data_IF_964944916017
#
_entry.id   IF_964944916017
#
_cell.length_a   1.000
_cell.length_b   1.000
_cell.length_c   1.000
_cell.angle_alpha   90.00
_cell.angle_beta   90.00
_cell.angle_gamma   90.00
#
_symmetry.space_group_name_H-M   'P 1'
#
loop_
_entity.id
_entity.type
_entity.pdbx_description
1 polymer ?
#
# COMPACT_ATOMS: atom_id res chain seq x y z
N UNK A 1 1.34 3.00 -8.39
CA UNK A 1 1.82 1.24 -9.25
C UNK A 1 0.74 0.53 -8.52
N UNK A 2 0.54 -0.67 -9.34
CA UNK A 2 -0.58 -1.97 -8.62
C UNK A 2 0.27 -3.28 -9.06
N UNK A 3 0.58 -3.59 -7.64
CA UNK A 3 1.22 -5.41 -7.52
C UNK A 3 0.58 -5.79 -6.93
N UNK A 4 0.18 -7.53 -7.37
CA UNK A 4 -0.15 -8.44 -6.13
C UNK A 4 -0.12 -8.92 -5.16
N UNK A 5 1.54 -9.42 -5.67
CA UNK A 5 2.64 -9.56 -3.97
C UNK A 5 3.24 -8.49 -3.90
N UNK A 6 3.20 -7.78 -2.45
CA UNK A 6 4.07 -7.24 -2.08
C UNK A 6 5.54 -7.06 -2.07
N UNK A 7 6.70 -6.27 -2.36
CA UNK A 7 8.08 -6.57 -1.96
C UNK A 7 8.53 -6.35 -0.98
N UNK A 8 7.80 -7.03 0.36
CA UNK A 8 8.43 -6.63 1.94
C UNK A 8 7.93 -8.36 2.66
N UNK A 9 9.58 -8.71 2.91
CA UNK A 9 9.49 -9.76 3.63
C UNK A 9 8.56 -9.42 4.98
N UNK A 10 8.02 -10.27 5.34
CA UNK A 10 7.04 -10.74 6.94
C UNK A 10 5.18 -10.37 6.51
N UNK A 11 4.94 -9.98 5.30
CA UNK A 11 3.65 -8.91 5.11
C UNK A 11 3.13 -10.88 4.17
N UNK A 12 3.87 -11.66 4.04
CA UNK A 12 3.10 -12.90 3.14
C UNK A 12 3.92 -14.07 3.72
N UNK A 13 4.04 -15.63 4.24
CA UNK A 13 4.31 -16.28 4.23
C UNK A 13 5.33 -16.77 3.66
N UNK A 14 6.42 -17.27 3.60
CA UNK A 14 7.96 -17.36 2.98
C UNK A 14 7.45 -17.95 1.86
N UNK A 15 6.89 -19.10 1.56
CA UNK A 15 6.76 -19.81 0.23
C UNK A 15 5.63 -19.12 -0.56
N UNK A 16 5.18 -17.76 -0.44
CA UNK A 16 4.19 -17.15 -0.80
C UNK A 16 4.51 -15.58 -1.73
N UNK A 17 5.51 -15.20 -1.25
CA UNK A 17 6.65 -14.40 -1.60
C UNK A 17 6.81 -14.07 -2.71
N UNK A 18 6.58 -12.60 -3.18
CA UNK A 18 7.19 -12.37 -4.77
C UNK A 18 8.57 -12.90 -4.79
N UNK A 19 9.22 -13.58 -5.74
CA UNK A 19 10.02 -14.08 -6.20
C UNK A 19 10.79 -12.44 -6.87
N UNK A 20 12.46 -12.49 -6.30
CA UNK A 20 12.72 -11.47 -6.33
C UNK A 20 12.55 -9.66 -5.94
N UNK A 21 11.67 -10.10 -4.43
CA UNK A 21 11.42 -8.84 -3.66
C UNK A 21 12.68 -7.58 -3.90
N UNK A 22 13.42 -7.49 -3.59
CA UNK A 22 14.86 -7.13 -3.92
C UNK A 22 15.11 -6.19 -4.89
N UNK A 23 14.75 -6.69 -6.23
CA UNK A 23 14.84 -6.40 -7.40
C UNK A 23 13.78 -5.37 -7.90
N UNK A 24 12.70 -5.76 -7.71
CA UNK A 24 11.35 -4.67 -7.36
C UNK A 24 11.95 -3.83 -6.71
N UNK A 25 12.10 -3.89 -5.42
CA UNK A 25 11.91 -2.94 -3.80
C UNK A 25 13.19 -2.05 -4.82
N UNK A 26 14.63 -2.28 -5.16
CA UNK A 26 15.26 -1.45 -5.78
C UNK A 26 14.92 -0.74 -6.94
N UNK A 27 14.09 -1.22 -8.31
CA UNK A 27 13.78 -0.48 -9.59
C UNK A 27 12.54 0.48 -9.03
N UNK A 28 11.77 0.46 -7.75
CA UNK A 28 10.67 1.02 -7.39
C UNK A 28 11.70 2.34 -7.10
N UNK A 29 12.85 2.46 -6.20
CA UNK A 29 13.59 3.35 -5.37
C UNK A 29 14.55 3.83 -6.47
N UNK A 30 14.83 3.68 -7.96
CA UNK A 30 15.60 3.89 -8.52
C UNK A 30 14.44 4.80 -9.42
N UNK A 31 13.48 4.00 -10.23
CA UNK A 31 12.44 4.84 -10.53
C UNK A 31 11.62 6.59 -10.07
N UNK A 32 11.58 5.76 -8.67
CA UNK A 32 10.39 6.64 -7.75
C UNK A 32 9.12 6.18 -8.05
N UNK A 33 8.30 5.97 -6.84
CA UNK A 33 6.46 6.04 -6.93
C UNK A 33 5.68 7.01 -5.84
N UNK A 34 4.92 7.29 -6.22
CA UNK A 34 4.08 8.00 -5.12
C UNK A 34 3.23 7.62 -4.28
N UNK A 35 2.80 6.11 -4.45
CA UNK A 35 2.10 5.28 -4.21
C UNK A 35 2.38 3.71 -4.61
N UNK A 36 2.16 2.99 -3.99
CA UNK A 36 2.83 1.12 -4.28
C UNK A 36 1.36 0.59 -3.68
N UNK A 37 0.41 0.08 -4.36
CA UNK A 37 -0.85 -0.60 -4.01
C UNK A 37 -0.50 -2.23 -3.96
N UNK A 38 -0.81 -2.80 -2.98
CA UNK A 38 -0.57 -4.54 -3.32
C UNK A 38 -1.97 -5.11 -2.21
N UNK A 39 -1.91 -6.42 -2.89
CA UNK A 39 -2.85 -7.36 -2.12
C UNK A 39 -2.39 -8.77 -1.50
N UNK A 40 -2.57 -9.56 -1.73
CA UNK A 40 -2.26 -11.14 -1.23
C UNK A 40 -1.97 -11.37 0.19
N UNK A 41 -1.42 -10.38 0.73
CA UNK A 41 -1.29 -10.29 2.07
C UNK A 41 -2.80 -10.33 2.79
N UNK A 42 -3.39 -9.98 2.40
CA UNK A 42 -5.22 -10.26 2.83
C UNK A 42 -4.92 -9.32 4.87
N UNK A 43 -3.92 -8.43 4.42
CA UNK A 43 -3.54 -7.68 5.77
C UNK A 43 -3.86 -5.88 4.82
N UNK A 44 -4.70 -5.45 5.54
CA UNK A 44 -4.90 -3.81 5.43
C UNK A 44 -3.55 -3.25 5.88
N UNK A 45 -2.24 -2.91 5.57
CA UNK A 45 -1.45 -2.32 6.08
C UNK A 45 -0.58 -0.71 5.43
N UNK A 46 -0.93 -0.16 5.81
CA UNK A 46 0.17 1.12 5.35
C UNK A 46 1.80 1.12 6.08
N UNK A 47 2.46 0.95 5.12
CA UNK A 47 4.11 0.68 5.09
C UNK A 47 4.67 1.54 4.40
N UNK A 48 6.19 0.90 4.22
CA UNK A 48 6.90 1.64 3.00
C UNK A 48 8.15 0.48 2.30
N UNK A 49 8.28 1.08 1.10
CA UNK A 49 8.67 -0.31 0.39
C UNK A 49 10.21 -0.58 0.64
N UNK A 50 10.80 -1.21 1.24
CA UNK A 50 12.42 -1.37 2.09
C UNK A 50 13.46 -0.47 1.87
N UNK A 51 13.89 0.14 2.58
CA UNK A 51 14.49 1.06 2.54
C UNK A 51 14.61 2.62 1.20
N UNK A 52 13.38 2.79 1.28
CA UNK A 52 12.67 4.00 0.78
C UNK A 52 11.51 4.39 1.85
N UNK A 53 10.82 5.77 1.80
CA UNK A 53 9.90 6.70 2.34
C UNK A 53 8.86 6.05 1.27
N UNK A 54 8.72 5.32 0.15
CA UNK A 54 7.46 5.02 -0.89
C UNK A 54 6.52 4.10 -0.58
N UNK A 55 5.29 4.72 -0.22
CA UNK A 55 4.23 4.17 0.80
C UNK A 55 3.74 3.01 -0.20
N UNK A 56 4.12 1.89 0.46
CA UNK A 56 3.35 0.10 -0.03
C UNK A 56 2.03 0.26 0.88
N UNK A 57 0.75 0.23 0.09
CA UNK A 57 -0.38 0.04 0.78
C UNK A 57 -0.99 -1.22 0.04
N UNK A 58 -0.83 -2.01 1.34
CA UNK A 58 -2.25 -3.17 1.34
C UNK A 58 -3.22 -3.06 1.74
N UNK A 59 -3.92 -4.01 1.34
CA UNK A 59 -5.75 -4.10 1.23
C UNK A 59 -6.19 -5.75 1.84
N UNK A 60 -6.90 -5.45 2.76
CA UNK A 60 -7.51 -6.81 3.01
C UNK A 60 -8.29 -7.45 2.06
N UNK A 61 -8.70 -8.47 2.19
CA UNK A 61 -9.67 -9.30 0.57
C UNK A 61 -11.08 -8.83 1.36
N UNK A 62 -11.71 -8.03 0.41
CA UNK A 62 -13.49 -7.77 0.33
C UNK A 62 -14.39 -9.10 1.27
N UNK A 63 -13.60 -10.12 0.57
CA UNK A 63 -14.08 -10.87 0.75
C UNK A 63 -13.91 -12.27 2.28
N UNK A 64 -13.12 -11.85 3.07
CA UNK A 64 -12.36 -12.37 3.93
C UNK A 64 -13.14 -12.19 5.61
N UNK A 65 -13.42 -13.26 5.64
CA UNK A 65 -14.11 -13.62 7.07
C UNK A 65 -13.37 -13.96 8.07
N UNK A 66 -12.44 -12.74 9.27
CA UNK A 66 -11.52 -12.56 9.99
C UNK A 66 -11.67 -11.80 11.01
N UNK A 67 -11.22 -12.31 12.44
CA UNK A 67 -11.70 -11.63 13.09
C UNK A 67 -9.91 -10.65 13.83
N UNK A 68 -9.18 -10.79 12.87
CA UNK A 68 -8.35 -9.83 13.12
C UNK A 68 -8.42 -8.75 12.56
N UNK A 69 -8.12 -7.66 13.31
CA UNK A 69 -8.36 -6.14 12.76
C UNK A 69 -7.72 -6.08 11.36
N UNK A 70 -6.59 -6.31 10.69
CA UNK A 70 -6.04 -5.80 9.75
C UNK A 70 -6.36 -6.68 8.43
N UNK A 71 -6.82 -8.00 8.63
CA UNK A 71 -7.19 -9.19 7.92
C UNK A 71 -9.32 -9.29 7.34
N UNK A 72 -10.07 -8.66 8.32
CA UNK A 72 -11.36 -8.00 8.23
C UNK A 72 -11.27 -7.45 6.51
N UNK A 73 -13.13 -7.96 6.08
CA UNK A 73 -13.19 -7.31 4.78
C UNK A 73 -13.31 -5.82 4.87
N UNK A 74 -12.45 -5.46 4.06
CA UNK A 74 -12.56 -3.75 3.70
C UNK A 74 -12.05 -3.12 2.42
N UNK A 75 -12.07 -2.14 2.10
CA UNK A 75 -11.37 -1.53 1.09
C UNK A 75 -11.28 -0.08 1.09
N UNK A 76 -10.35 0.53 0.36
CA UNK A 76 -9.42 1.78 0.72
C UNK A 76 -9.68 2.56 -0.28
N UNK A 77 -10.64 4.02 -0.07
CA UNK A 77 -10.98 5.17 -0.97
C UNK A 77 -9.45 5.88 -0.89
N UNK A 78 -9.32 5.88 -1.57
CA UNK A 78 -8.13 7.02 -1.81
C UNK A 78 -8.76 8.42 -2.22
N UNK A 79 -8.27 9.35 -2.25
CA UNK A 79 -8.06 11.00 -2.47
C UNK A 79 -6.91 11.18 -2.76
N UNK A 80 -6.83 11.47 -4.05
CA UNK A 80 -5.41 12.27 -4.53
C UNK A 80 -5.84 13.31 -5.35
N UNK A 81 -4.85 14.60 -4.75
CA UNK A 81 -4.88 16.13 -5.42
C UNK A 81 -3.39 16.34 -5.98
N UNK A 82 -3.33 17.81 -6.55
CA UNK A 82 -1.92 17.92 -6.57
C UNK A 82 -2.10 18.99 -5.40
N UNK A 83 -0.29 18.98 -5.44
CA UNK A 83 0.42 19.98 -3.93
C UNK A 83 1.58 20.25 -4.21
N UNK A 84 1.75 21.89 -5.04
CA UNK A 84 3.04 22.37 -4.81
C UNK A 84 3.96 21.37 -6.21
N UNK A 85 4.82 20.71 -5.63
CA UNK A 85 6.06 20.06 -6.45
C UNK A 85 5.22 18.49 -5.92
N UNK A 86 4.11 18.09 -6.08
CA UNK A 86 3.63 16.71 -5.78
C UNK A 86 2.14 16.30 -5.77
N UNK A 87 1.82 15.95 -4.50
CA UNK A 87 0.24 15.07 -4.17
C UNK A 87 0.01 14.83 -2.43
N UNK A 88 -1.00 15.58 -2.43
CA UNK A 88 -2.04 15.26 -1.66
C UNK A 88 -2.36 14.04 -1.67
N UNK A 89 -1.84 13.14 -0.40
CA UNK A 89 -2.80 11.85 -0.68
C UNK A 89 -3.57 11.42 0.57
N UNK A 90 -4.95 11.64 0.71
CA UNK A 90 -5.63 11.11 1.68
C UNK A 90 -6.18 9.27 1.30
N UNK A 91 -6.46 8.59 2.44
CA UNK A 91 -6.70 7.28 2.60
C UNK A 91 -7.74 7.58 3.50
N UNK A 92 -8.72 6.65 3.45
CA UNK A 92 -10.04 6.54 4.41
C UNK A 92 -10.02 4.56 4.14
N UNK A 93 -10.02 4.29 5.01
CA UNK A 93 -10.37 2.33 5.04
C UNK A 93 -11.82 2.37 5.48
N UNK A 94 -12.91 1.84 4.61
CA UNK A 94 -13.73 1.57 4.81
C UNK A 94 -14.09 0.20 4.98
N UNK A 95 -15.09 -0.47 6.18
CA UNK A 95 -15.25 -2.19 6.02
C UNK A 95 -16.98 -1.93 4.81
N UNK A 96 -17.69 -3.38 4.63
CA UNK A 96 -18.24 -3.73 4.19
C UNK A 96 -19.48 -2.93 4.91
N UNK A 97 -19.87 -3.07 6.38
CA UNK A 97 -20.87 -2.24 7.58
C UNK A 97 -20.58 -0.60 6.64
N UNK A 98 -20.04 0.27 5.70
CA UNK A 98 -19.66 1.33 5.68
C UNK A 98 -18.69 2.11 6.69
N UNK A 99 -18.56 1.35 7.73
CA UNK A 99 -17.57 2.03 8.57
C UNK A 99 -16.18 2.63 8.58
N UNK A 100 -15.84 3.33 8.66
CA UNK A 100 -14.66 4.05 8.41
C UNK A 100 -13.49 3.90 9.82
N UNK A 101 -12.70 2.96 9.60
CA UNK A 101 -11.89 1.92 10.55
C UNK A 101 -10.43 2.84 10.37
N UNK A 102 -9.70 3.53 9.35
CA UNK A 102 -8.91 4.20 9.41
C UNK A 102 -8.93 5.58 8.50
N UNK A 103 -7.96 6.83 8.63
CA UNK A 103 -7.94 7.92 8.07
C UNK A 103 -6.50 8.30 7.98
N UNK A 104 -6.29 8.33 6.55
CA UNK A 104 -4.61 8.78 6.79
C UNK A 104 -4.15 9.63 5.51
N UNK A 105 -3.45 10.54 6.01
CA UNK A 105 -2.93 11.92 5.12
C UNK A 105 -1.51 12.39 4.94
N UNK A 106 -0.99 12.73 3.90
CA UNK A 106 0.26 12.44 3.84
C UNK A 106 0.35 13.63 2.61
N UNK A 107 1.59 13.91 2.25
CA UNK A 107 2.06 15.13 1.21
C UNK A 107 3.01 13.82 0.49
N UNK A 108 2.97 13.93 -0.96
CA UNK A 108 4.27 13.13 -1.53
C UNK A 108 4.66 13.95 -2.54
N UNK A 109 6.31 14.50 -2.76
CA UNK A 109 7.25 15.21 -3.75
C UNK A 109 6.72 14.25 -4.74
N UNK A 110 6.58 14.75 -6.05
CA UNK A 110 6.53 14.24 -7.32
C UNK A 110 8.35 13.17 -7.13
N UNK A 111 8.02 12.19 -7.91
CA UNK A 111 8.97 11.30 -8.69
C UNK A 111 9.46 11.52 -10.31
N UNK A 112 10.32 11.58 -10.18
CA UNK A 112 10.98 11.97 -11.62
C UNK A 112 12.32 12.38 -11.57
N UNK A 113 13.05 12.39 -12.72
CA UNK A 113 14.55 12.96 -12.72
C UNK A 113 14.43 14.23 -12.64
N UNK A 114 14.95 15.17 -12.21
CA UNK A 114 15.36 16.93 -12.29
C UNK A 114 15.79 17.07 -13.63
#
# INVERSE_FOLDING_TARGET
MMIHHPPRRGLVRWGKSLLGMNKVAEILRSAGAEIVLHGHSHDATLTSVPLSDIPLLGVASASLDDDRPLRRACWNHLAISPHENGWHIGLERHRDDGVITERVYWVRPKTGPS
#
